data_IF_873616579454
#
_entry.id   IF_873616579454
#
_cell.length_a   1.000
_cell.length_b   1.000
_cell.length_c   1.000
_cell.angle_alpha   90.00
_cell.angle_beta   90.00
_cell.angle_gamma   90.00
#
_symmetry.space_group_name_H-M   'P 1'
#
loop_
_entity.id
_entity.type
_entity.pdbx_description
1 polymer ?
#
# COMPACT_ATOMS: atom_id res chain seq x y z
N UNK A 1 -4.58 -10.13 -7.56
CA UNK A 1 -3.55 -9.47 -7.14
C UNK A 1 -2.64 -10.15 -5.63
N UNK A 2 -1.65 -10.06 -6.18
CA UNK A 2 -0.58 -10.80 -5.01
C UNK A 2 -0.24 -9.77 -3.36
N UNK A 3 -1.21 -10.65 -2.45
CA UNK A 3 -1.29 -9.64 -1.03
C UNK A 3 0.06 -9.56 -0.88
N UNK A 4 1.02 -10.11 -1.07
CA UNK A 4 2.45 -10.33 -0.33
C UNK A 4 3.00 -8.90 -0.68
N UNK A 5 3.04 -8.71 -2.78
CA UNK A 5 3.07 -6.90 -2.85
C UNK A 5 2.64 -6.12 -2.68
N UNK A 6 1.39 -6.27 -2.58
CA UNK A 6 0.47 -5.31 -1.87
C UNK A 6 0.91 -4.58 -0.62
N UNK A 7 1.25 -5.48 0.47
CA UNK A 7 1.68 -5.33 1.70
C UNK A 7 3.13 -4.70 1.60
N UNK A 8 4.19 -4.99 0.85
CA UNK A 8 5.33 -4.62 0.45
C UNK A 8 5.20 -2.66 -0.45
N UNK A 9 3.74 -2.67 -1.14
CA UNK A 9 3.68 -1.36 -0.99
C UNK A 9 3.41 -0.41 -0.20
N UNK A 10 2.63 -0.85 0.50
CA UNK A 10 1.85 -0.28 2.33
C UNK A 10 3.07 -0.12 2.68
N UNK A 11 4.18 -0.75 3.41
CA UNK A 11 5.19 -0.60 3.69
C UNK A 11 6.25 0.69 2.85
N UNK A 12 6.09 0.38 1.91
CA UNK A 12 6.83 1.68 1.39
C UNK A 12 6.55 2.89 0.96
N UNK A 13 5.23 3.26 1.26
CA UNK A 13 4.30 4.20 1.26
C UNK A 13 4.35 4.55 3.05
N UNK A 14 4.36 3.76 4.19
CA UNK A 14 4.81 4.26 4.86
C UNK A 14 6.29 4.73 5.54
N UNK A 15 6.86 4.72 4.76
CA UNK A 15 8.25 5.24 4.53
C UNK A 15 8.48 6.35 3.99
N UNK A 16 7.46 6.93 3.25
CA UNK A 16 7.27 7.59 2.33
C UNK A 16 8.46 7.57 0.90
N UNK A 17 8.76 6.17 0.73
CA UNK A 17 9.53 5.74 -0.46
C UNK A 17 8.54 5.51 -1.77
N UNK A 18 7.96 6.11 -2.21
CA UNK A 18 7.20 6.70 -3.21
C UNK A 18 7.74 5.89 -4.57
N UNK A 19 9.20 5.70 -4.77
CA UNK A 19 9.91 4.73 -6.27
C UNK A 19 9.40 3.76 -5.65
N UNK A 20 9.91 3.12 -4.64
CA UNK A 20 9.84 2.05 -4.11
C UNK A 20 8.13 1.05 -4.22
N UNK A 21 7.20 2.18 -4.03
CA UNK A 21 5.86 1.76 -4.18
C UNK A 21 5.20 1.79 -5.87
N UNK A 22 6.36 2.66 -5.91
CA UNK A 22 5.46 2.67 -8.04
C UNK A 22 6.49 1.29 -8.52
N UNK A 23 7.51 0.78 -8.13
CA UNK A 23 8.42 -0.39 -8.63
C UNK A 23 7.16 -1.29 -8.33
N UNK A 24 6.91 -1.30 -7.31
CA UNK A 24 5.87 -2.76 -6.64
C UNK A 24 4.38 -2.73 -7.20
N UNK A 25 3.67 -1.55 -7.36
CA UNK A 25 2.43 -1.48 -7.99
C UNK A 25 2.96 -1.60 -9.49
N UNK A 26 3.96 -1.57 -10.34
CA UNK A 26 4.50 -1.99 -11.73
C UNK A 26 4.23 -3.16 -11.36
N UNK A 27 4.77 -4.26 -10.62
CA UNK A 27 4.67 -5.61 -10.45
C UNK A 27 3.40 -6.42 -10.48
N UNK A 28 2.34 -5.36 -9.86
CA UNK A 28 1.33 -6.35 -10.36
C UNK A 28 0.35 -5.72 -11.72
N UNK A 29 0.65 -4.61 -12.17
CA UNK A 29 0.66 -4.12 -13.11
C UNK A 29 0.94 -4.78 -14.87
N UNK A 30 2.10 -4.81 -14.35
CA UNK A 30 2.88 -5.56 -15.43
C UNK A 30 2.24 -7.54 -16.23
N UNK A 31 1.75 -8.23 -15.15
CA UNK A 31 0.80 -9.52 -15.67
C UNK A 31 -0.51 -9.21 -16.16
N UNK A 32 -1.15 -8.15 -16.08
CA UNK A 32 -1.93 -7.61 -16.52
C UNK A 32 -3.37 -8.02 -15.04
N UNK A 33 -2.79 -7.58 -14.08
CA UNK A 33 -4.04 -7.54 -13.32
C UNK A 33 -5.10 -6.23 -13.34
N UNK A 34 -6.28 -6.31 -13.38
CA UNK A 34 -7.00 -5.10 -13.54
C UNK A 34 -6.93 -3.81 -12.49
N UNK A 35 -7.15 -2.64 -12.36
CA UNK A 35 -7.20 -1.47 -11.90
C UNK A 35 -7.52 -1.86 -10.14
N UNK A 36 -9.02 -2.43 -10.77
CA UNK A 36 -10.13 -3.35 -9.79
C UNK A 36 -9.30 -3.80 -8.90
N UNK A 37 -8.94 -5.11 -9.56
CA UNK A 37 -8.56 -6.29 -8.81
C UNK A 37 -7.41 -5.39 -7.71
N UNK A 38 -6.26 -4.70 -8.30
CA UNK A 38 -5.20 -4.08 -7.28
C UNK A 38 -6.04 -3.22 -6.39
N UNK A 39 -6.65 -2.48 -6.56
CA UNK A 39 -7.51 -1.38 -5.59
C UNK A 39 -8.38 -2.45 -4.53
N UNK A 40 -8.94 -3.42 -4.74
CA UNK A 40 -9.63 -4.25 -4.00
C UNK A 40 -8.34 -5.29 -3.29
N UNK A 41 -7.49 -5.58 -3.50
CA UNK A 41 -6.72 -5.78 -2.60
C UNK A 41 -5.82 -5.23 -1.95
N UNK A 42 -5.62 -3.87 -2.07
CA UNK A 42 -5.05 -3.19 -0.98
C UNK A 42 -6.24 -2.49 -0.16
N UNK A 43 -7.79 -2.30 -0.17
CA UNK A 43 -8.70 -2.04 0.88
C UNK A 43 -8.32 -3.56 1.46
N UNK A 44 -8.34 -5.08 1.23
CA UNK A 44 -8.35 -6.17 1.76
C UNK A 44 -7.09 -5.71 3.17
N UNK A 45 -6.06 -5.89 1.96
CA UNK A 45 -4.53 -6.23 2.84
C UNK A 45 -4.75 -5.06 4.12
N UNK A 46 -4.83 -3.99 3.73
CA UNK A 46 -5.06 -2.46 5.02
C UNK A 46 -5.90 -3.15 5.76
N UNK A 47 -7.00 -3.36 6.25
CA UNK A 47 -7.97 -3.80 6.94
C UNK A 47 -7.06 -4.46 7.96
N UNK A 48 -6.30 -5.38 7.46
CA UNK A 48 -5.43 -6.25 8.22
C UNK A 48 -4.30 -6.34 8.84
N UNK A 49 -3.52 -4.23 8.52
CA UNK A 49 -2.50 -4.10 7.86
C UNK A 49 -2.02 -3.68 9.29
N UNK A 50 -1.64 -3.93 10.79
CA UNK A 50 -1.50 -3.57 11.93
C UNK A 50 -0.41 -2.36 11.88
N UNK A 51 0.68 -2.33 10.97
CA UNK A 51 1.69 -1.28 11.26
C UNK A 51 0.82 0.30 10.77
N UNK A 52 -0.49 0.34 10.05
CA UNK A 52 -0.88 1.32 9.34
C UNK A 52 -1.73 1.64 10.67
N UNK A 53 -0.84 2.77 11.96
CA UNK A 53 -1.94 3.60 12.63
C UNK A 53 -2.98 4.13 12.39
N UNK A 54 -4.08 3.55 12.90
CA UNK A 54 -5.15 4.55 12.53
C UNK A 54 -4.88 6.14 13.67
N UNK A 55 -4.47 6.82 12.38
CA UNK A 55 -4.54 8.29 12.54
C UNK A 55 -2.90 8.67 13.17
N UNK A 56 -1.74 9.34 12.84
CA UNK A 56 -0.97 10.28 13.91
C UNK A 56 -1.96 10.98 13.98
N UNK A 57 -2.33 11.16 15.33
CA UNK A 57 -3.18 12.41 15.51
C UNK A 57 -2.19 13.51 15.69
N UNK A 58 -2.89 14.30 14.58
CA UNK A 58 -1.87 15.43 14.01
C UNK A 58 -1.72 16.46 15.48
N UNK A 59 -0.43 16.30 15.69
CA UNK A 59 0.76 17.00 16.75
C UNK A 59 0.27 18.35 16.21
N UNK A 60 -0.58 18.95 16.64
CA UNK A 60 -0.62 20.41 16.45
C UNK A 60 0.40 21.34 17.41
N UNK A 61 1.52 21.41 16.40
CA UNK A 61 2.41 22.24 17.19
C UNK A 61 2.05 23.72 17.41
N UNK A 62 2.62 23.70 18.37
CA UNK A 62 1.95 25.02 19.51
C UNK A 62 3.07 26.63 18.75
#
# INVERSE_FOLDING_TARGET
ANPIIVQAIIRACLKSDINRAQEKVNELWGPGYSPVDIVTTIFRVVKTFDEILEYPKLEYNK
#
